data_IF_265237060332
#
_entry.id   IF_265237060332
#
_cell.length_a   1.000
_cell.length_b   1.000
_cell.length_c   1.000
_cell.angle_alpha   90.00
_cell.angle_beta   90.00
_cell.angle_gamma   90.00
#
_symmetry.space_group_name_H-M   'P 1'
#
loop_
_entity.id
_entity.type
_entity.pdbx_description
1 polymer ?
#
# COMPACT_ATOMS: atom_id res chain seq x y z
N UNK A 1 5.50 4.86 -15.66
CA UNK A 1 5.28 6.01 -14.61
C UNK A 1 6.19 5.46 -13.87
N UNK A 2 6.88 6.64 -12.79
CA UNK A 2 8.18 6.39 -12.28
C UNK A 2 7.09 6.50 -10.83
N UNK A 3 7.75 5.34 -9.78
CA UNK A 3 7.28 5.70 -8.64
C UNK A 3 8.73 4.95 -7.57
N UNK A 4 9.21 5.78 -6.47
CA UNK A 4 9.78 5.09 -5.39
C UNK A 4 9.09 4.27 -4.22
N UNK A 5 9.16 3.55 -4.63
CA UNK A 5 8.77 2.19 -3.49
C UNK A 5 9.93 1.90 -2.16
N UNK A 6 9.45 1.38 -1.03
CA UNK A 6 10.35 1.14 0.34
C UNK A 6 9.96 -0.28 0.75
N UNK A 7 10.86 -1.09 1.18
CA UNK A 7 10.69 -2.55 1.90
C UNK A 7 11.78 -2.21 3.45
N UNK A 8 11.20 -2.62 4.30
CA UNK A 8 11.83 -2.57 5.70
C UNK A 8 12.91 -3.92 5.57
N UNK A 9 13.03 -4.61 5.00
CA UNK A 9 13.71 -5.50 4.52
C UNK A 9 14.67 -5.27 4.05
N UNK A 10 15.30 -3.93 3.45
CA UNK A 10 16.53 -3.82 3.07
C UNK A 10 17.44 -3.58 3.85
N UNK A 11 18.51 -4.10 3.56
CA UNK A 11 19.79 -4.03 4.71
C UNK A 11 21.00 -3.52 4.16
N UNK A 12 21.39 -3.87 2.84
CA UNK A 12 22.72 -3.62 2.37
C UNK A 12 22.36 -3.39 0.37
N UNK A 13 23.81 -3.15 0.18
CA UNK A 13 23.35 -3.24 -1.48
C UNK A 13 23.31 -4.31 -2.36
N UNK A 14 23.93 -5.25 -1.75
CA UNK A 14 23.06 -6.89 -2.51
C UNK A 14 22.00 -6.94 -2.44
N UNK A 15 20.68 -6.52 -1.28
CA UNK A 15 19.61 -6.72 -1.79
C UNK A 15 18.81 -5.89 -2.47
N UNK A 16 19.61 -4.44 -3.04
CA UNK A 16 19.17 -3.28 -4.29
C UNK A 16 19.57 -4.30 -5.36
N UNK A 17 20.80 -5.10 -5.39
CA UNK A 17 21.11 -5.63 -6.73
C UNK A 17 19.89 -7.39 -7.16
N UNK A 18 19.79 -7.80 -5.71
CA UNK A 18 18.86 -8.66 -5.88
C UNK A 18 17.44 -8.16 -6.30
N UNK A 19 16.73 -6.99 -5.77
CA UNK A 19 15.76 -6.38 -5.83
C UNK A 19 15.64 -6.23 -7.26
N UNK A 20 16.54 -5.35 -7.92
CA UNK A 20 16.78 -5.33 -9.65
C UNK A 20 16.48 -6.30 -10.24
N UNK A 21 16.97 -7.99 -9.87
CA UNK A 21 16.94 -8.96 -10.73
C UNK A 21 15.41 -9.78 -10.17
N UNK A 22 15.00 -9.04 -9.43
CA UNK A 22 13.53 -9.61 -9.36
C UNK A 22 12.68 -8.80 -10.17
N UNK A 23 12.52 -7.15 -10.32
CA UNK A 23 11.71 -6.70 -10.96
C UNK A 23 11.97 -6.71 -12.00
N UNK A 24 13.42 -7.15 -12.82
CA UNK A 24 13.58 -7.65 -14.23
C UNK A 24 12.64 -8.71 -14.66
N UNK A 25 11.97 -9.43 -13.70
CA UNK A 25 11.40 -10.52 -14.32
C UNK A 25 10.06 -10.02 -14.45
N UNK A 26 9.54 -8.86 -13.63
CA UNK A 26 8.05 -8.30 -13.63
C UNK A 26 7.91 -7.76 -14.82
N UNK A 27 7.14 -8.55 -15.35
CA UNK A 27 6.56 -7.93 -17.49
C UNK A 27 5.63 -6.17 -16.91
N UNK A 28 6.56 -5.53 -17.60
CA UNK A 28 5.89 -4.05 -17.11
C UNK A 28 6.15 -2.99 -16.13
N UNK A 29 7.43 -3.47 -15.61
CA UNK A 29 8.43 -2.54 -14.80
C UNK A 29 9.93 -2.75 -15.31
N UNK A 30 10.24 -1.94 -14.40
CA UNK A 30 11.82 -1.25 -14.54
C UNK A 30 12.22 -1.07 -13.99
N UNK A 31 13.71 -1.90 -13.07
CA UNK A 31 14.51 -0.86 -11.95
C UNK A 31 15.44 0.25 -12.36
N UNK A 32 15.06 1.30 -11.27
CA UNK A 32 15.81 2.70 -11.77
C UNK A 32 16.98 2.97 -11.07
N UNK A 33 16.76 2.49 -9.61
CA UNK A 33 17.75 2.93 -8.88
C UNK A 33 17.64 2.56 -7.56
N UNK A 34 18.08 2.17 -6.31
CA UNK A 34 17.87 2.03 -5.06
C UNK A 34 18.94 2.26 -4.17
N UNK A 35 18.68 2.81 -2.65
CA UNK A 35 19.35 3.45 -1.79
C UNK A 35 18.92 2.73 -0.83
N UNK A 36 20.11 2.09 0.06
CA UNK A 36 19.91 0.93 1.02
C UNK A 36 20.31 1.31 2.43
N UNK A 37 20.35 2.97 2.67
CA UNK A 37 20.03 3.48 3.41
C UNK A 37 18.35 4.20 4.05
N UNK A 38 18.20 4.40 2.73
CA UNK A 38 16.58 4.51 3.28
C UNK A 38 15.51 4.12 2.83
N UNK A 39 16.22 2.61 2.37
CA UNK A 39 15.25 1.12 2.31
C UNK A 39 14.19 1.49 1.07
N UNK A 40 15.04 1.88 0.25
CA UNK A 40 13.60 2.60 -0.48
C UNK A 40 14.75 2.41 -2.40
N UNK A 41 13.83 1.89 -3.28
CA UNK A 41 13.83 1.85 -4.78
C UNK A 41 12.87 2.56 -5.70
N UNK A 42 13.12 2.81 -6.42
CA UNK A 42 12.85 3.20 -8.01
C UNK A 42 12.44 2.55 -8.91
N UNK A 43 11.28 2.70 -9.33
CA UNK A 43 10.82 1.72 -10.58
C UNK A 43 10.12 2.44 -11.26
N UNK A 44 10.37 2.18 -12.78
CA UNK A 44 9.24 2.69 -13.64
C UNK A 44 8.08 1.27 -14.18
N UNK A 45 7.00 1.65 -14.21
CA UNK A 45 5.64 0.73 -14.44
C UNK A 45 4.76 1.34 -15.18
N UNK A 46 4.59 0.72 -16.50
CA UNK A 46 3.36 1.08 -17.53
C UNK A 46 1.84 1.48 -16.67
N UNK A 47 1.61 0.21 -15.55
CA UNK A 47 0.11 1.12 -15.03
C UNK A 47 0.43 0.39 -14.06
N UNK A 48 -0.60 0.79 -12.82
CA UNK A 48 -1.16 0.44 -11.29
C UNK A 48 -1.20 -0.94 -10.64
N UNK A 49 -1.58 -1.90 -11.80
CA UNK A 49 -1.46 -3.57 -11.88
C UNK A 49 -0.52 -4.11 -12.05
N UNK A 50 0.76 -3.32 -12.37
CA UNK A 50 1.94 -4.22 -12.32
C UNK A 50 2.64 -3.85 -10.88
N UNK A 51 2.08 -3.05 -10.38
CA UNK A 51 2.45 -2.94 -8.51
C UNK A 51 1.91 -4.33 -7.77
N UNK A 52 1.36 -4.81 -8.19
CA UNK A 52 0.32 -6.15 -7.62
C UNK A 52 1.33 -6.96 -8.07
N UNK A 53 1.51 -7.36 -8.85
CA UNK A 53 2.96 -8.35 -9.32
C UNK A 53 4.56 -8.37 -8.58
N UNK A 54 4.66 -6.83 -8.73
CA UNK A 54 6.42 -6.07 -8.10
C UNK A 54 5.78 -6.67 -6.20
N UNK A 55 4.38 -6.18 -6.03
CA UNK A 55 4.44 -6.85 -4.33
C UNK A 55 4.51 -8.05 -4.15
N UNK A 56 3.59 -9.10 -4.85
CA UNK A 56 4.09 -10.26 -4.62
C UNK A 56 5.51 -11.05 -5.06
N UNK A 57 5.82 -10.80 -6.45
CA UNK A 57 7.41 -11.23 -6.01
C UNK A 57 8.14 -11.13 -5.02
N UNK A 58 8.20 -9.45 -4.60
CA UNK A 58 9.21 -8.79 -3.83
C UNK A 58 8.50 -9.96 -2.29
N UNK A 59 7.56 -10.03 -1.80
CA UNK A 59 7.15 -10.55 -1.14
C UNK A 59 7.49 -12.20 -0.77
N UNK A 60 7.40 -13.04 -2.05
CA UNK A 60 8.25 -14.24 -2.23
C UNK A 60 9.97 -14.23 -1.89
N UNK A 61 10.48 -13.24 -2.36
CA UNK A 61 12.09 -13.34 -2.36
C UNK A 61 12.06 -12.15 -1.26
N UNK A 62 11.41 -12.40 0.09
CA UNK A 62 11.45 -11.90 0.99
C UNK A 62 11.79 -10.23 1.47
N UNK A 63 11.41 -9.36 0.92
CA UNK A 63 11.64 -7.85 0.50
C UNK A 63 10.02 -7.94 0.27
N UNK A 64 8.98 -7.85 1.24
CA UNK A 64 7.83 -7.20 1.05
C UNK A 64 7.72 -5.43 1.31
N UNK A 65 6.88 -5.09 0.55
CA UNK A 65 6.65 -3.42 0.18
C UNK A 65 6.35 -3.10 1.67
N UNK A 66 6.78 -1.80 2.16
CA UNK A 66 6.36 -1.60 3.09
C UNK A 66 5.45 0.05 3.20
N UNK A 67 4.41 0.64 3.81
CA UNK A 67 3.79 1.71 3.78
C UNK A 67 4.63 2.32 2.80
N UNK A 68 3.61 3.07 1.89
CA UNK A 68 3.86 4.44 1.10
C UNK A 68 4.20 5.25 2.06
N UNK A 69 5.28 6.15 2.42
CA UNK A 69 5.82 6.92 3.12
C UNK A 69 5.90 8.06 1.59
N UNK A 70 5.16 9.31 1.96
CA UNK A 70 5.17 9.99 1.06
C UNK A 70 6.64 10.46 1.08
N UNK A 71 7.38 11.10 -0.21
CA UNK A 71 8.91 11.31 -0.22
C UNK A 71 9.38 12.90 0.53
N UNK A 72 8.16 13.54 1.13
CA UNK A 72 8.43 14.61 2.12
C UNK A 72 7.90 13.64 3.80
N UNK A 73 9.06 13.37 4.37
CA UNK A 73 8.32 13.76 6.45
C UNK A 73 9.54 13.02 6.75
N UNK A 74 11.04 13.66 6.65
CA UNK A 74 11.48 13.36 7.91
C UNK A 74 10.74 14.18 9.33
N UNK A 75 10.79 13.25 10.19
CA UNK A 75 10.17 13.30 11.58
C UNK A 75 9.03 15.13 11.97
N UNK A 76 7.88 14.37 11.88
CA UNK A 76 6.66 15.01 12.39
C UNK A 76 5.60 13.78 13.42
N UNK A 77 5.80 13.38 14.32
CA UNK A 77 4.70 12.78 15.32
C UNK A 77 3.86 13.77 15.37
N UNK A 78 2.62 13.35 14.30
CA UNK A 78 1.14 13.79 14.68
C UNK A 78 0.45 13.23 14.90
N UNK A 79 -0.47 13.24 16.01
CA UNK A 79 -1.19 12.35 16.70
C UNK A 79 -1.59 10.77 15.29
N UNK A 80 -0.72 10.24 14.63
CA UNK A 80 -1.49 9.48 13.56
C UNK A 80 -2.54 8.71 14.38
N UNK A 81 -3.23 9.08 13.39
CA UNK A 81 -4.42 7.97 12.90
C UNK A 81 -4.58 6.76 12.48
N UNK A 82 -4.29 6.16 13.49
CA UNK A 82 -4.01 4.63 13.29
C UNK A 82 -5.09 3.50 12.91
N UNK A 83 -5.44 3.36 11.85
CA UNK A 83 -6.67 2.41 11.51
C UNK A 83 -6.21 1.45 11.85
N UNK A 84 -7.71 1.00 12.71
CA UNK A 84 -8.08 -0.21 13.19
C UNK A 84 -8.98 -1.00 12.82
N UNK A 85 -8.84 -1.60 11.47
CA UNK A 85 -10.43 -2.00 10.96
C UNK A 85 -10.72 -3.20 11.52
N UNK A 86 -11.83 -3.96 11.43
CA UNK A 86 -12.11 -5.39 12.14
C UNK A 86 -12.63 -5.93 10.70
N UNK A 87 -11.64 -6.95 10.26
CA UNK A 87 -12.27 -7.84 9.10
C UNK A 87 -13.18 -9.48 9.37
N UNK A 88 -14.24 -9.09 8.87
CA UNK A 88 -15.20 -10.56 8.80
C UNK A 88 -15.46 -11.17 7.97
N UNK A 89 -15.24 -12.46 7.85
CA UNK A 89 -16.01 -13.22 6.56
C UNK A 89 -17.59 -12.79 5.97
N UNK A 90 -17.32 -12.80 4.19
CA UNK A 90 -18.44 -12.35 3.87
C UNK A 90 -19.11 -13.44 2.62
N UNK A 91 -20.05 -13.38 2.31
CA UNK A 91 -20.63 -14.12 0.92
C UNK A 91 -19.72 -14.12 0.17
N UNK A 92 -19.02 -13.04 -0.52
CA UNK A 92 -18.09 -12.87 -1.69
C UNK A 92 -16.93 -12.34 -1.26
N UNK A 93 -16.64 -12.60 0.09
CA UNK A 93 -15.03 -12.05 0.61
C UNK A 93 -15.24 -12.30 1.91
N UNK A 94 -14.60 -10.31 2.45
CA UNK A 94 -14.88 -9.88 3.41
C UNK A 94 -15.15 -8.57 3.75
N UNK A 95 -16.05 -8.65 4.55
CA UNK A 95 -15.91 -7.18 5.30
C UNK A 95 -15.37 -6.76 6.01
N UNK A 96 -14.76 -4.94 5.89
CA UNK A 96 -13.36 -4.49 6.85
C UNK A 96 -14.30 -3.75 7.16
N UNK A 97 -14.53 -3.04 8.21
CA UNK A 97 -14.94 -2.20 9.14
C UNK A 97 -13.85 -1.40 9.71
N UNK A 98 -14.12 -0.17 10.12
CA UNK A 98 -13.07 0.60 10.15
C UNK A 98 -13.60 1.95 10.55
N UNK A 99 -13.11 3.09 11.44
CA UNK A 99 -13.73 4.00 12.10
C UNK A 99 -13.05 5.36 11.83
N UNK A 100 -13.71 6.11 11.01
CA UNK A 100 -13.32 6.95 9.80
C UNK A 100 -12.32 7.71 10.70
N UNK A 101 -11.20 8.48 10.04
CA UNK A 101 -10.43 9.85 10.35
C UNK A 101 -10.79 11.22 11.01
N UNK A 102 -12.48 11.00 10.70
CA UNK A 102 -13.07 12.18 11.15
C UNK A 102 -14.23 11.97 12.70
N UNK A 103 -13.63 10.99 12.58
CA UNK A 103 -14.23 10.42 14.51
C UNK A 103 -15.49 10.12 14.31
N UNK A 104 -16.51 10.30 13.33
CA UNK A 104 -18.22 10.66 13.46
C UNK A 104 -18.47 9.18 13.09
N UNK A 105 -18.13 8.45 12.66
CA UNK A 105 -18.82 6.98 11.69
C UNK A 105 -17.88 5.43 11.91
N UNK A 106 -18.13 4.58 11.83
CA UNK A 106 -18.19 3.33 11.54
C UNK A 106 -18.01 3.26 9.90
N UNK A 107 -16.99 3.11 9.44
CA UNK A 107 -17.10 2.30 8.11
C UNK A 107 -17.27 1.17 7.43
N UNK A 108 -17.80 0.64 6.27
CA UNK A 108 -17.51 -0.82 6.40
C UNK A 108 -17.35 -0.65 4.60
N UNK A 109 -15.74 -0.93 4.32
CA UNK A 109 -15.20 -1.35 3.29
C UNK A 109 -15.78 -3.56 2.86
N UNK A 110 -16.36 -3.22 1.74
CA UNK A 110 -16.70 -4.68 0.82
C UNK A 110 -15.43 -5.44 0.12
N UNK A 111 -14.61 -6.29 0.60
CA UNK A 111 -13.83 -6.83 -0.12
C UNK A 111 -14.36 -7.84 -0.95
N UNK A 112 -14.51 -8.24 -2.16
CA UNK A 112 -14.73 -8.65 -3.31
C UNK A 112 -13.87 -9.76 -3.56
N UNK A 113 -13.68 -11.00 -3.22
CA UNK A 113 -12.34 -12.17 -3.93
C UNK A 113 -12.68 -12.26 -5.27
N UNK A 114 -13.59 -12.07 -6.21
CA UNK A 114 -13.85 -12.19 -7.72
C UNK A 114 -13.43 -11.06 -8.33
N UNK A 115 -13.01 -9.26 -7.53
CA UNK A 115 -12.67 -8.71 -8.72
C UNK A 115 -10.98 -8.34 -8.18
N UNK A 116 -10.45 -8.48 -9.43
CA UNK A 116 -8.83 -8.67 -9.12
C UNK A 116 -8.36 -6.99 -8.85
N UNK A 117 -9.06 -5.72 -9.16
CA UNK A 117 -8.55 -4.04 -8.88
C UNK A 117 -10.28 -4.08 -7.49
N UNK A 118 -9.81 -4.03 -6.75
CA UNK A 118 -11.15 -3.47 -5.65
C UNK A 118 -10.79 -1.98 -5.96
N UNK A 119 -12.54 -1.11 -5.87
CA UNK A 119 -12.75 -0.20 -6.05
C UNK A 119 -12.18 0.42 -5.10
N UNK A 120 -11.45 1.95 -5.01
CA UNK A 120 -11.93 3.01 -3.98
C UNK A 120 -12.64 3.73 -3.64
N UNK A 121 -13.11 3.10 -2.16
CA UNK A 121 -14.50 3.56 -1.52
C UNK A 121 -13.78 4.99 -0.98
N UNK A 122 -14.86 5.65 -1.32
CA UNK A 122 -14.88 7.27 -0.86
C UNK A 122 -15.81 7.73 -0.10
N UNK A 123 -15.89 8.37 0.80
CA UNK A 123 -16.58 8.59 2.19
C UNK A 123 -16.39 10.31 2.68
N UNK A 124 -16.93 11.10 2.57
CA UNK A 124 -16.71 12.34 3.21
C UNK A 124 -15.01 13.01 2.68
N UNK A 125 -14.47 13.28 1.64
CA UNK A 125 -13.67 13.24 1.47
C UNK A 125 -12.37 12.17 2.35
N UNK A 126 -12.19 10.96 2.42
CA UNK A 126 -11.97 10.36 2.53
C UNK A 126 -11.91 9.05 1.84
N UNK A 127 -10.82 8.34 1.49
CA UNK A 127 -10.40 7.55 0.55
C UNK A 127 -10.42 6.02 1.04
N UNK A 128 -10.60 5.12 1.15
CA UNK A 128 -10.18 3.76 1.52
C UNK A 128 -10.00 2.59 0.21
N UNK A 129 -8.57 1.71 0.33
CA UNK A 129 -8.73 0.72 -0.34
C UNK A 129 -7.82 -0.07 0.30
N UNK A 130 -8.40 -1.57 -0.05
CA UNK A 130 -7.65 -3.01 0.00
C UNK A 130 -7.30 -3.50 -0.75
N UNK A 131 -5.99 -4.11 -0.90
CA UNK A 131 -5.46 -5.27 -2.13
C UNK A 131 -3.80 -5.36 -1.46
N UNK A 132 -3.18 -5.89 -2.50
CA UNK A 132 -1.72 -5.55 -2.15
C UNK A 132 -1.29 -4.16 -2.60
N UNK A 133 -0.21 -3.36 -1.94
CA UNK A 133 0.27 -2.37 -1.86
C UNK A 133 -0.57 -1.32 -1.80
N UNK A 134 -1.96 -0.92 -1.29
CA UNK A 134 -2.91 -0.24 -1.44
C UNK A 134 -2.46 1.17 -1.09
N UNK A 135 -1.25 1.39 -0.24
CA UNK A 135 -1.22 2.70 0.47
C UNK A 135 -0.31 3.42 -1.42
N UNK A 136 0.22 2.64 -2.17
CA UNK A 136 1.03 3.36 -2.99
C UNK A 136 -0.20 3.34 -4.24
N UNK A 137 -1.39 2.68 -4.12
CA UNK A 137 -2.36 2.33 -5.07
C UNK A 137 -3.14 4.04 -4.79
N UNK A 138 -3.55 4.19 -3.22
CA UNK A 138 -3.55 5.55 -3.27
C UNK A 138 -2.92 6.76 -3.32
N UNK A 139 -2.07 6.51 -3.20
CA UNK A 139 -1.38 8.04 -3.08
C UNK A 139 -1.07 8.40 -4.84
N UNK A 140 -0.69 7.08 -5.53
CA UNK A 140 -0.94 7.73 -7.29
C UNK A 140 -2.02 7.93 -7.64
N UNK A 141 -3.02 7.17 -6.89
CA UNK A 141 -4.65 8.03 -7.52
C UNK A 141 -5.24 9.32 -6.88
N UNK A 142 -4.91 9.67 -6.02
CA UNK A 142 -5.06 11.07 -4.81
C UNK A 142 -3.72 12.27 -5.01
N UNK A 143 -2.88 11.36 -5.26
CA UNK A 143 -1.48 12.29 -5.19
C UNK A 143 -1.27 13.00 -3.43
N UNK A 144 0.14 13.36 -4.02
CA UNK A 144 1.23 13.57 -2.52
C UNK A 144 0.50 14.95 -1.68
N UNK A 145 -0.64 15.80 -1.81
CA UNK A 145 -1.48 15.97 -0.98
C UNK A 145 -2.30 15.31 0.60
N UNK A 146 -2.12 14.23 -0.14
CA UNK A 146 -2.94 13.39 0.86
C UNK A 146 -2.26 12.94 2.25
N UNK A 147 -2.71 12.29 3.01
CA UNK A 147 -1.90 11.87 4.22
C UNK A 147 -2.47 10.04 3.65
N UNK A 148 -1.59 9.26 3.67
CA UNK A 148 -2.17 7.94 3.27
C UNK A 148 -1.79 7.34 4.71
N UNK A 149 -2.61 6.67 5.55
CA UNK A 149 -2.16 5.62 6.75
C UNK A 149 -2.39 4.12 6.28
N UNK A 150 -1.64 3.14 6.46
CA UNK A 150 -1.39 1.94 6.02
C UNK A 150 -1.57 0.85 7.39
N UNK A 151 -2.61 -0.36 7.16
CA UNK A 151 -2.22 -1.48 8.12
C UNK A 151 -2.40 -2.71 7.15
N UNK A 152 -1.57 -3.58 7.84
CA UNK A 152 -1.63 -5.10 7.26
C UNK A 152 -3.01 -6.10 7.83
N UNK A 153 -3.41 -6.47 7.04
CA UNK A 153 -4.81 -7.22 7.78
C UNK A 153 -4.79 -8.56 6.92
N UNK A 154 -5.03 -9.36 8.06
CA UNK A 154 -5.40 -10.91 7.70
C UNK A 154 -6.80 -11.24 7.04
N UNK A 155 -7.15 -11.31 6.22
CA UNK A 155 -8.41 -11.96 5.77
C UNK A 155 -8.57 -13.12 6.17
N UNK A 156 -9.76 -13.68 6.08
CA UNK A 156 -10.43 -14.15 6.59
C UNK A 156 -10.25 -15.83 6.08
N UNK A 157 -9.20 -15.89 4.94
CA UNK A 157 -8.82 -17.13 4.90
C UNK A 157 -7.15 -17.18 4.94
N UNK A 158 -6.14 -16.48 5.52
CA UNK A 158 -5.72 -16.43 5.95
C UNK A 158 -4.07 -15.49 5.12
N UNK A 159 -4.93 -14.88 3.87
CA UNK A 159 -4.06 -13.74 2.94
C UNK A 159 -3.61 -12.82 4.01
N UNK A 160 -2.94 -12.17 3.51
CA UNK A 160 -2.48 -11.32 4.14
C UNK A 160 -2.95 -9.41 2.84
N UNK A 161 -2.96 -8.93 3.23
CA UNK A 161 -3.19 -7.54 2.25
C UNK A 161 -2.93 -6.16 3.02
N UNK A 162 -2.88 -5.29 2.41
CA UNK A 162 -2.60 -3.67 3.11
C UNK A 162 -4.24 -3.47 2.93
N UNK A 163 -4.61 -2.53 3.89
CA UNK A 163 -5.85 -1.72 4.11
C UNK A 163 -5.12 -0.15 3.90
N UNK A 164 -5.40 0.44 3.29
CA UNK A 164 -4.77 2.04 3.02
C UNK A 164 -6.18 2.68 3.24
N UNK A 165 -5.89 4.22 3.53
CA UNK A 165 -6.89 5.24 3.90
C UNK A 165 -6.58 6.79 3.55
N UNK A 166 -6.47 7.34 2.47
CA UNK A 166 -5.90 8.75 2.40
C UNK A 166 -7.26 9.46 2.89
N UNK A 167 -6.71 10.72 3.38
CA UNK A 167 -7.32 12.05 4.00
C UNK A 167 -6.71 12.66 3.65
N UNK A 168 -7.32 14.35 3.73
CA UNK A 168 -6.66 15.69 4.13
C UNK A 168 -6.92 15.92 5.00
N UNK A 169 -5.44 16.49 5.78
CA UNK A 169 -5.57 16.68 7.47
C UNK A 169 -6.33 18.19 7.13
N UNK A 170 -7.08 17.88 8.13
CA UNK A 170 -7.81 19.24 8.11
C UNK A 170 -7.20 20.45 9.04
N UNK A 171 -6.29 21.56 8.79
CA UNK A 171 -5.27 22.44 9.26
C UNK A 171 -6.54 23.54 10.34
#
# INVERSE_FOLDING_TARGET
MELTLFSPAITCEKCIEHIEVEIASVSGARFLSGEPKSKSFSVSIIRGDVLDAISSVLTESGYPLGPAIPAISSEIQSEDYTPSPVVVPSECGATISFTCPCGSTDEIFEFDRGIAEQPISSCCDHYALVGPAASWRLLDELGPAFQIDSVDLVLPWGQTMEFAIGYKQSS
#
